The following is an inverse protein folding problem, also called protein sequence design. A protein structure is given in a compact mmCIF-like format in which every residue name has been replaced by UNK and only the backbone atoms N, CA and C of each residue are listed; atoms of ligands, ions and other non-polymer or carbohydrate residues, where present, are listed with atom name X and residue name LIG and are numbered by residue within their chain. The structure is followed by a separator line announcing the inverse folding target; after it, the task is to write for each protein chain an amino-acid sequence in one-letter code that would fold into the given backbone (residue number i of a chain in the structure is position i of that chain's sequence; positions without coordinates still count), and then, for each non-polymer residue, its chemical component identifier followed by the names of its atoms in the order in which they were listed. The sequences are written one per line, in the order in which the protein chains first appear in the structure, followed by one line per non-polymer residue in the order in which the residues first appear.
data_IF_746251616752
#
_entry.id   IF_746251616752
#
_cell.length_a   1.000
_cell.length_b   1.000
_cell.length_c   1.000
_cell.angle_alpha   90.00
_cell.angle_beta   90.00
_cell.angle_gamma   90.00
#
_symmetry.space_group_name_H-M   'P 1'
#
loop_
_entity.id
_entity.type
_entity.pdbx_description
1 polymer ?
#
# COMPACT_ATOMS: atom_id res chain seq x y z
N UNK A 1 -3.63 16.92 10.94
CA UNK A 1 -3.05 16.85 9.44
C UNK A 1 -1.96 16.60 9.83
N UNK A 2 -1.00 16.03 8.65
CA UNK A 2 0.98 15.93 9.13
C UNK A 2 1.46 16.93 8.61
N UNK A 3 2.19 17.47 8.83
CA UNK A 3 3.30 18.72 8.40
C UNK A 3 3.68 18.29 7.10
N UNK A 4 4.03 19.22 6.33
CA UNK A 4 5.30 18.80 4.84
C UNK A 4 6.65 19.28 5.51
N UNK A 5 7.60 18.26 4.71
CA UNK A 5 8.95 18.29 5.05
C UNK A 5 9.31 17.45 6.23
N UNK A 6 8.35 16.25 6.03
CA UNK A 6 8.84 14.90 7.20
C UNK A 6 9.65 14.37 6.57
N UNK A 7 10.19 13.44 7.30
CA UNK A 7 10.69 12.28 6.92
C UNK A 7 10.16 11.03 6.64
N UNK A 8 8.86 10.33 6.02
CA UNK A 8 8.34 9.90 5.76
C UNK A 8 8.45 8.53 5.32
N UNK A 9 8.10 7.34 6.22
CA UNK A 9 8.53 5.72 5.84
C UNK A 9 6.46 5.13 5.55
N UNK A 10 6.55 4.77 4.12
CA UNK A 10 5.69 4.06 3.48
C UNK A 10 5.78 2.84 3.14
N UNK A 11 4.82 2.20 4.13
CA UNK A 11 5.23 0.64 4.28
C UNK A 11 3.91 -0.11 4.04
N UNK A 12 4.08 -1.02 3.24
CA UNK A 12 3.02 -1.79 3.36
C UNK A 12 2.56 -2.72 1.71
N UNK A 13 1.87 -3.50 1.30
CA UNK A 13 1.75 -4.25 0.51
C UNK A 13 0.43 -3.52 -0.21
N UNK A 14 -0.05 -2.51 0.16
CA UNK A 14 -0.57 -1.50 -0.97
C UNK A 14 0.11 -0.37 -0.94
N UNK A 15 1.16 -0.13 -0.42
CA UNK A 15 2.02 1.63 -0.79
C UNK A 15 2.32 1.69 -2.08
N UNK A 16 2.55 0.97 -2.99
CA UNK A 16 2.33 1.22 -4.55
C UNK A 16 1.66 0.98 -5.49
N UNK A 17 0.11 0.58 -4.70
CA UNK A 17 -1.24 -0.23 -5.09
C UNK A 17 -1.50 0.73 -6.60
N UNK A 18 -2.22 0.16 -7.38
CA UNK A 18 -3.05 0.74 -8.68
C UNK A 18 -3.98 -0.23 -8.63
N UNK A 19 -4.29 -1.24 -9.22
CA UNK A 19 -5.53 -2.14 -9.58
C UNK A 19 -6.61 -1.79 -8.07
N UNK A 20 -5.28 -2.71 -7.13
CA UNK A 20 -6.11 -2.95 -5.63
C UNK A 20 -6.76 -1.51 -5.30
N UNK A 21 -6.03 -0.50 -5.56
CA UNK A 21 -7.34 0.57 -5.06
C UNK A 21 -8.62 0.54 -5.63
N UNK A 22 -8.62 -0.31 -7.14
CA UNK A 22 -10.14 0.18 -7.59
C UNK A 22 -10.93 -0.94 -7.25
N UNK A 23 -10.84 -1.85 -6.68
CA UNK A 23 -11.40 -2.89 -5.79
C UNK A 23 -12.10 -3.48 -6.90
N UNK A 24 -13.06 -4.33 -6.40
CA UNK A 24 -14.23 -5.30 -8.10
C UNK A 24 -14.65 -4.37 -8.45
N UNK A 25 -14.86 -5.02 -9.93
CA UNK A 25 -16.58 -4.37 -10.97
C UNK A 25 -15.60 -3.10 -11.30
N UNK A 26 -14.66 -2.85 -11.43
CA UNK A 26 -14.14 -2.01 -12.27
C UNK A 26 -14.00 -1.83 -13.86
N UNK A 27 -14.85 -0.69 -14.20
CA UNK A 27 -14.98 -0.52 -15.34
C UNK A 27 -13.08 0.51 -16.68
N UNK A 28 -13.70 0.51 -17.11
CA UNK A 28 -12.49 1.55 -17.91
C UNK A 28 -12.84 2.67 -17.62
N UNK A 29 -11.45 3.11 -17.10
CA UNK A 29 -11.59 4.44 -16.32
C UNK A 29 -10.21 5.56 -16.76
N UNK A 30 -9.22 5.13 -17.20
CA UNK A 30 -7.89 5.75 -17.86
C UNK A 30 -8.03 5.78 -19.38
N UNK A 31 -8.18 7.18 -19.54
CA UNK A 31 -8.17 7.61 -21.15
C UNK A 31 -7.40 6.99 -21.98
N UNK A 32 -6.04 6.33 -21.72
CA UNK A 32 -5.35 5.65 -22.67
C UNK A 32 -6.11 4.09 -22.93
N UNK A 33 -7.06 3.61 -22.12
CA UNK A 33 -8.46 2.61 -22.31
C UNK A 33 -7.23 0.91 -21.48
N UNK A 34 -6.25 1.22 -20.58
CA UNK A 34 -5.81 0.36 -19.74
C UNK A 34 -5.71 1.18 -18.41
N UNK A 35 -6.83 0.03 -17.78
CA UNK A 35 -7.52 -0.10 -16.50
C UNK A 35 -6.96 1.09 -15.29
N UNK A 36 -5.52 1.27 -15.19
CA UNK A 36 -4.97 1.36 -13.93
C UNK A 36 -3.98 2.71 -14.32
N UNK A 37 -3.48 3.09 -15.65
CA UNK A 37 -2.04 3.62 -15.83
C UNK A 37 -2.52 5.16 -15.42
N UNK A 38 -3.25 6.26 -14.96
CA UNK A 38 -3.71 6.71 -14.54
C UNK A 38 -3.78 6.73 -13.63
N UNK A 39 -4.37 5.70 -12.39
CA UNK A 39 -4.39 5.46 -10.88
C UNK A 39 -3.20 5.58 -9.98
N UNK A 40 -3.11 7.09 -9.40
CA UNK A 40 -1.78 7.47 -8.92
C UNK A 40 -1.79 6.23 -7.67
N UNK A 41 -0.71 5.58 -7.33
CA UNK A 41 -0.38 4.80 -5.92
C UNK A 41 -0.73 5.85 -4.85
N UNK A 42 -0.28 5.23 -3.61
CA UNK A 42 -0.69 5.81 -2.52
C UNK A 42 1.27 6.65 -2.21
N UNK A 43 2.06 5.58 -2.50
CA UNK A 43 3.50 6.35 -2.28
C UNK A 43 4.26 7.61 -3.45
N UNK A 44 3.25 7.64 -4.26
CA UNK A 44 3.24 8.67 -4.99
C UNK A 44 2.86 10.25 -4.65
N UNK A 45 1.17 9.56 -3.87
CA UNK A 45 0.56 10.63 -3.49
C UNK A 45 1.02 11.38 -2.34
N UNK A 46 1.87 10.20 -1.75
CA UNK A 46 2.05 11.33 -0.27
C UNK A 46 3.37 11.78 -0.50
N UNK A 47 4.53 11.23 -1.95
CA UNK A 47 5.42 12.02 -1.71
C UNK A 47 5.12 13.29 -2.62
N UNK A 48 4.22 13.51 -3.14
CA UNK A 48 3.86 14.48 -3.64
C UNK A 48 3.06 16.04 -3.05
N UNK A 49 2.35 15.08 -1.70
CA UNK A 49 1.92 15.83 -0.97
C UNK A 49 2.94 16.16 0.38
N UNK A 50 4.10 15.77 0.40
CA UNK A 50 5.24 15.98 1.38
C UNK A 50 6.24 16.72 0.49
N UNK A 51 5.72 17.89 0.53
CA UNK A 51 6.97 19.12 -0.44
C UNK A 51 7.55 19.43 0.37
N UNK A 52 9.50 19.53 0.00
CA UNK A 52 10.53 19.58 1.26
C UNK A 52 10.85 18.57 2.06
N UNK A 53 10.27 17.27 1.91
CA UNK A 53 10.27 16.40 3.03
C UNK A 53 10.88 15.28 2.12
N UNK A 54 11.04 14.12 2.95
CA UNK A 54 11.62 13.29 2.03
C UNK A 54 11.28 11.45 2.21
N UNK A 55 10.96 10.80 1.26
CA UNK A 55 10.19 9.20 1.27
C UNK A 55 11.10 8.54 1.14
N UNK A 56 11.14 6.97 2.10
CA UNK A 56 11.43 5.82 2.03
C UNK A 56 10.24 4.79 1.96
N UNK A 57 10.45 3.78 1.83
CA UNK A 57 9.08 2.58 1.25
C UNK A 57 10.05 1.66 1.13
N UNK A 58 8.93 0.78 2.06
CA UNK A 58 9.31 -1.04 1.85
C UNK A 58 8.12 -1.84 2.00
N UNK A 59 7.99 -3.15 1.53
CA UNK A 59 7.09 -3.64 1.36
C UNK A 59 6.27 -4.19 2.11
N UNK A 60 7.21 -4.52 3.31
CA UNK A 60 6.93 -5.18 4.60
C UNK A 60 6.21 -6.43 4.72
N UNK A 61 4.98 -6.57 3.87
CA UNK A 61 4.77 -8.28 3.57
C UNK A 61 4.07 -8.27 2.63
N UNK A 62 3.54 -8.74 1.66
CA UNK A 62 2.58 -9.61 0.97
C UNK A 62 1.45 -9.50 1.56
N UNK A 63 0.04 -9.16 0.92
CA UNK A 63 -0.99 -9.42 1.23
C UNK A 63 -1.41 -10.80 2.20
N UNK A 64 -1.31 -11.56 1.69
CA UNK A 64 -1.36 -13.29 1.94
C UNK A 64 0.39 -13.28 1.83
N UNK A 65 1.55 -13.41 2.61
CA UNK A 65 2.52 -13.98 2.28
C UNK A 65 3.25 -14.39 3.41
N UNK A 66 4.38 -15.08 2.52
CA UNK A 66 5.38 -15.75 3.65
C UNK A 66 5.60 -14.54 4.94
N UNK A 67 6.74 -14.50 6.31
CA UNK A 67 7.16 -13.75 6.95
C UNK A 67 8.61 -13.12 5.80
N UNK A 68 8.79 -11.98 5.45
CA UNK A 68 9.49 -11.81 4.43
C UNK A 68 9.57 -10.42 4.40
N UNK A 69 10.47 -9.27 4.29
CA UNK A 69 10.97 -8.22 4.28
C UNK A 69 10.24 -7.46 5.21
N UNK A 70 10.26 -7.93 6.46
CA UNK A 70 10.02 -7.11 7.67
C UNK A 70 11.05 -6.83 8.35
N UNK A 71 12.08 -6.84 8.44
CA UNK A 71 13.20 -6.54 8.49
C UNK A 71 13.35 -5.08 7.93
N UNK A 72 13.54 -4.90 6.68
CA UNK A 72 13.44 -3.89 5.62
C UNK A 72 12.93 -2.77 6.25
N UNK A 73 11.67 -3.26 6.63
CA UNK A 73 10.56 -2.10 7.13
C UNK A 73 10.68 -1.59 8.10
N UNK A 74 11.35 -1.99 9.03
CA UNK A 74 11.99 -1.77 10.54
C UNK A 74 12.78 -0.85 10.17
N UNK A 75 13.99 -1.44 9.31
CA UNK A 75 14.65 -0.23 9.19
C UNK A 75 14.09 0.69 8.25
N UNK A 76 13.60 0.70 7.48
CA UNK A 76 13.16 2.18 7.04
C UNK A 76 12.47 3.72 7.77
N UNK A 77 11.65 3.02 8.50
CA UNK A 77 10.52 2.78 9.85
C UNK A 77 11.13 3.60 11.52
N UNK A 78 12.71 3.02 11.38
CA UNK A 78 13.20 3.22 11.97
C UNK A 78 13.82 4.81 12.44
N UNK A 79 14.00 4.96 10.95
CA UNK A 79 15.04 6.74 10.82
C UNK A 79 13.47 7.40 10.44
N UNK A 80 12.57 7.21 10.02
CA UNK A 80 11.46 8.46 10.01
C UNK A 80 10.79 9.15 10.82
N UNK A 81 10.27 10.68 10.75
CA UNK A 81 9.78 10.87 11.39
C UNK A 81 7.71 10.50 11.88
N UNK A 82 7.83 9.54 10.84
CA UNK A 82 6.11 9.30 10.59
C UNK A 82 6.14 8.46 9.82
N UNK A 83 5.50 7.27 10.23
CA UNK A 83 5.04 5.94 9.28
C UNK A 83 3.39 5.94 8.84
N UNK A 84 3.53 5.58 7.49
CA UNK A 84 2.07 5.52 6.96
C UNK A 84 2.00 4.11 6.80
N UNK A 85 1.46 2.99 6.85
CA UNK A 85 1.34 1.87 6.88
C UNK A 85 -0.38 1.65 6.37
N UNK A 86 -0.05 1.59 4.61
CA UNK A 86 -0.50 0.64 3.83
C UNK A 86 -0.82 -1.06 3.96
N UNK A 87 -1.82 -1.43 4.32
CA UNK A 87 -2.87 -3.10 4.44
C UNK A 87 -3.82 -3.09 3.77
N UNK A 88 -4.18 -4.34 4.19
CA UNK A 88 -5.43 -4.40 3.20
C UNK A 88 -5.79 -5.78 3.09
N UNK A 89 -6.60 -5.86 1.71
CA UNK A 89 -6.83 -7.20 1.15
C UNK A 89 -6.72 -6.81 -0.49
N UNK A 90 -6.99 -7.17 -1.28
CA UNK A 90 -6.83 -7.34 -2.87
C UNK A 90 -7.64 -9.21 -2.74
N UNK A 91 -7.72 -9.42 -4.52
CA UNK A 91 -8.69 -10.38 -5.30
C UNK A 91 -7.84 -11.68 -4.97
N UNK A 92 -6.84 -11.99 -4.12
CA UNK A 92 -6.18 -13.27 -3.61
C UNK A 92 -7.18 -13.67 -2.86
N UNK A 93 -7.84 -12.58 -1.78
CA UNK A 93 -8.20 -12.74 -0.64
C UNK A 93 -10.33 -12.62 -1.08
N UNK A 94 -10.85 -12.35 -2.02
CA UNK A 94 -11.60 -11.56 -1.42
C UNK A 94 -12.21 -12.08 -3.07
N UNK A 95 -13.46 -12.88 -3.59
CA UNK A 95 -13.72 -12.69 -4.60
C UNK A 95 -15.70 -13.19 -4.62
N UNK A 96 -15.88 -12.77 -6.11
CA UNK A 96 -17.23 -13.70 -6.29
C UNK A 96 -17.27 -14.82 -6.76
N UNK A 97 -17.43 -15.42 -5.37
CA UNK A 97 -17.73 -17.01 -5.24
C UNK A 97 -16.60 -17.55 -4.19
N UNK A 98 -16.36 -16.17 -3.86
CA UNK A 98 -14.72 -16.43 -2.81
C UNK A 98 -14.77 -15.59 -1.67
N UNK A 99 -16.33 -15.97 -1.01
CA UNK A 99 -16.10 -15.56 0.78
C UNK A 99 -15.13 -15.70 1.36
N UNK A 100 -14.60 -14.91 2.20
CA UNK A 100 -13.11 -15.01 3.80
C UNK A 100 -14.23 -15.64 4.77
N UNK A 101 -13.33 -16.63 5.18
CA UNK A 101 -13.72 -17.51 6.48
C UNK A 101 -13.32 -16.49 7.83
N UNK A 102 -11.88 -15.61 7.46
CA UNK A 102 -11.50 -14.88 8.48
C UNK A 102 -11.88 -13.44 8.24
N UNK A 103 -12.00 -12.40 8.90
CA UNK A 103 -11.83 -10.91 8.84
C UNK A 103 -10.76 -10.44 8.79
N UNK A 104 -10.01 -11.09 9.68
CA UNK A 104 -8.69 -10.26 10.30
C UNK A 104 -7.68 -9.86 8.49
N UNK A 105 -6.92 -9.12 9.22
CA UNK A 105 -6.07 -8.83 7.49
C UNK A 105 -4.84 -10.01 7.22
N UNK A 106 -4.83 -10.70 6.03
CA UNK A 106 -3.75 -11.76 5.93
C UNK A 106 -2.52 -11.59 6.07
N UNK A 107 -1.99 -12.77 5.91
CA UNK A 107 -0.14 -13.10 5.88
C UNK A 107 0.09 -12.33 7.15
N UNK A 108 1.14 -11.65 7.16
CA UNK A 108 1.66 -11.16 8.74
C UNK A 108 1.26 -9.22 8.99
N UNK A 109 0.15 -8.89 8.07
CA UNK A 109 -0.12 -7.18 7.77
C UNK A 109 -0.26 -7.06 9.32
N UNK A 110 -0.30 -7.55 10.38
CA UNK A 110 -0.76 -7.54 11.94
C UNK A 110 0.74 -7.55 12.92
N UNK A 111 1.77 -8.23 12.47
CA UNK A 111 2.27 -8.89 13.03
C UNK A 111 3.85 -7.86 13.23
#
# INVERSE_FOLDING_TARGET
PLPKGLKIAVVGPHMNATTTLLGNYRGRRCPSGRDKDCVMTPLTAISQANTGGTIVSALGCHVDGPWENISEAKEVSATADIIIILVGLDRSQEDEGKDRVETTLPGHQIA
#
